data_IF_104038710306
#
_entry.id   IF_104038710306
#
_cell.length_a   1.000
_cell.length_b   1.000
_cell.length_c   1.000
_cell.angle_alpha   90.00
_cell.angle_beta   90.00
_cell.angle_gamma   90.00
#
_symmetry.space_group_name_H-M   'P 1'
#
loop_
_entity.id
_entity.type
_entity.pdbx_description
1 polymer ?
#
# COMPACT_ATOMS: atom_id res chain seq x y z
N UNK A 1 -41.30 40.17 3.27
CA UNK A 1 -40.25 40.34 3.68
C UNK A 1 -40.37 38.63 3.80
N UNK A 2 -39.14 38.17 2.71
CA UNK A 2 -38.48 36.51 3.17
C UNK A 2 -38.50 36.12 4.64
N UNK A 3 -39.16 35.32 5.06
CA UNK A 3 -38.88 34.99 6.26
C UNK A 3 -37.72 34.51 6.85
N UNK A 4 -36.76 34.95 8.04
CA UNK A 4 -35.24 34.59 7.75
C UNK A 4 -35.24 32.76 7.99
N UNK A 5 -36.21 32.25 8.07
CA UNK A 5 -36.03 30.22 7.67
C UNK A 5 -36.12 29.96 6.51
N UNK A 6 -36.88 31.01 5.34
CA UNK A 6 -36.42 31.08 4.30
C UNK A 6 -35.19 30.60 3.56
N UNK A 7 -34.67 32.01 3.75
CA UNK A 7 -32.72 32.24 3.79
C UNK A 7 -31.96 31.49 4.52
N UNK A 8 -32.09 30.76 5.47
CA UNK A 8 -31.58 30.09 5.87
C UNK A 8 -31.75 28.51 4.60
N UNK A 9 -32.69 28.17 4.62
CA UNK A 9 -32.91 26.90 3.64
C UNK A 9 -32.42 27.03 2.44
N UNK A 10 -32.35 28.06 1.92
CA UNK A 10 -31.94 29.05 0.89
C UNK A 10 -30.13 28.51 0.95
N UNK A 11 -29.59 28.78 1.94
CA UNK A 11 -28.25 28.90 2.37
C UNK A 11 -28.03 27.28 2.49
N UNK A 12 -28.77 26.44 3.19
CA UNK A 12 -28.79 25.06 3.18
C UNK A 12 -28.74 24.48 1.96
N UNK A 13 -29.43 24.68 0.83
CA UNK A 13 -29.28 24.45 -0.45
C UNK A 13 -27.83 24.58 -1.01
N UNK A 14 -28.09 25.87 -1.08
CA UNK A 14 -26.44 26.19 -1.64
C UNK A 14 -25.17 25.35 -1.11
N UNK A 15 -24.99 25.20 0.33
CA UNK A 15 -24.56 24.32 0.50
C UNK A 15 -24.41 23.10 0.31
N UNK A 16 -25.22 22.27 0.54
CA UNK A 16 -25.68 20.99 -0.09
C UNK A 16 -25.09 21.17 -2.01
N UNK A 17 -25.57 22.40 -2.74
CA UNK A 17 -25.52 21.54 -4.01
C UNK A 17 -23.62 22.35 -4.09
N UNK A 18 -23.11 23.16 -3.60
CA UNK A 18 -21.57 22.78 -3.34
C UNK A 18 -20.96 21.96 -2.70
N UNK A 19 -21.73 21.03 -2.19
CA UNK A 19 -20.98 19.59 -1.51
C UNK A 19 -21.42 19.06 -2.53
N UNK A 20 -22.37 18.90 -3.71
CA UNK A 20 -22.66 18.23 -4.76
C UNK A 20 -21.94 18.77 -6.02
N UNK A 21 -21.76 19.41 -6.31
CA UNK A 21 -21.06 20.35 -7.25
C UNK A 21 -19.42 20.15 -6.65
N UNK A 22 -18.75 19.61 -5.68
CA UNK A 22 -17.33 18.77 -6.01
C UNK A 22 -17.47 17.66 -6.67
N UNK A 23 -17.10 18.13 -7.51
CA UNK A 23 -15.64 17.06 -8.77
C UNK A 23 -15.68 15.58 -8.08
N UNK A 24 -16.11 14.49 -8.96
CA UNK A 24 -16.26 13.33 -7.75
C UNK A 24 -14.74 13.08 -7.79
N UNK A 25 -14.03 13.29 -8.85
CA UNK A 25 -12.43 13.43 -9.00
C UNK A 25 -11.72 14.27 -8.35
N UNK A 26 -11.88 15.03 -7.16
CA UNK A 26 -11.12 16.23 -6.81
C UNK A 26 -10.83 15.35 -5.11
N UNK A 27 -9.76 15.42 -4.91
CA UNK A 27 -8.80 14.95 -3.47
C UNK A 27 -8.63 15.63 -2.63
N UNK A 28 -9.06 15.90 -1.51
CA UNK A 28 -8.27 16.94 -0.35
C UNK A 28 -7.44 16.07 0.54
N UNK A 29 -5.94 16.79 0.68
CA UNK A 29 -5.12 16.29 0.74
C UNK A 29 -5.11 17.29 2.38
N UNK A 30 -4.74 16.04 3.45
CA UNK A 30 -4.51 17.00 4.98
C UNK A 30 -3.44 16.35 5.55
N UNK A 31 -2.63 17.09 6.30
CA UNK A 31 -1.19 15.85 6.80
C UNK A 31 -0.94 14.89 8.08
N UNK A 32 -2.63 15.26 8.62
CA UNK A 32 -2.79 14.93 9.89
C UNK A 32 -3.00 13.13 10.06
N UNK A 33 -4.54 13.11 9.22
CA UNK A 33 -5.53 12.59 9.64
C UNK A 33 -5.09 10.78 8.66
N UNK A 34 -4.53 10.99 7.63
CA UNK A 34 -3.88 9.93 6.63
C UNK A 34 -2.92 9.71 6.78
N UNK A 35 -2.23 8.33 5.88
CA UNK A 35 -0.97 8.23 5.64
C UNK A 35 -0.87 8.70 4.22
N UNK A 36 -0.07 9.22 3.55
CA UNK A 36 0.96 9.49 2.23
C UNK A 36 -0.34 8.46 1.35
N UNK A 37 0.50 7.19 1.12
CA UNK A 37 -0.13 6.44 1.02
C UNK A 37 -1.99 6.02 0.55
N UNK A 38 -2.85 6.46 1.53
CA UNK A 38 -3.92 6.32 1.37
C UNK A 38 -4.37 7.25 0.42
N UNK A 39 -3.61 8.78 0.30
CA UNK A 39 -4.10 9.21 -0.96
C UNK A 39 -3.71 8.79 -2.37
N UNK A 40 -2.47 8.30 -2.36
CA UNK A 40 -2.22 7.99 -3.36
C UNK A 40 -2.82 7.02 -4.57
N UNK A 41 -3.33 5.70 -3.69
CA UNK A 41 -4.05 4.43 -3.66
C UNK A 41 -5.63 5.14 -4.00
N UNK A 42 -5.87 6.00 -3.46
CA UNK A 42 -7.62 6.97 -3.74
C UNK A 42 -7.07 7.71 -5.38
N UNK A 43 -5.76 8.15 -5.63
CA UNK A 43 -5.68 9.44 -6.91
C UNK A 43 -5.80 7.89 -8.11
N UNK A 44 -5.01 6.83 -7.67
CA UNK A 44 -5.17 5.48 -8.56
C UNK A 44 -6.72 5.24 -8.76
N UNK A 45 -7.23 4.94 -7.79
CA UNK A 45 -8.99 4.74 -7.85
C UNK A 45 -8.98 5.91 -9.07
N UNK A 46 -9.36 7.02 -8.63
CA UNK A 46 -10.23 8.46 -9.43
C UNK A 46 -9.61 8.18 -11.04
N UNK A 47 -7.89 8.32 -10.86
CA UNK A 47 -7.38 8.03 -12.30
C UNK A 47 -8.38 7.19 -13.30
N UNK A 48 -8.24 6.01 -12.37
CA UNK A 48 -9.03 4.78 -13.34
C UNK A 48 -10.34 5.06 -13.48
N UNK A 49 -11.23 5.43 -12.53
CA UNK A 49 -12.88 5.81 -13.11
C UNK A 49 -12.85 7.22 -13.98
N UNK A 50 -12.26 7.74 -13.64
CA UNK A 50 -12.77 9.15 -13.79
C UNK A 50 -11.75 9.88 -15.29
N UNK A 51 -10.65 9.58 -15.69
CA UNK A 51 -9.33 9.65 -16.29
C UNK A 51 -8.33 10.97 -16.19
N UNK A 52 -9.25 11.94 -15.19
CA UNK A 52 -8.60 13.43 -14.73
C UNK A 52 -8.63 13.36 -13.04
N UNK A 53 -7.87 13.75 -12.38
CA UNK A 53 -8.07 13.91 -10.81
C UNK A 53 -7.16 15.85 -10.78
N UNK A 54 -8.08 15.86 -9.93
CA UNK A 54 -7.76 17.41 -8.55
C UNK A 54 -7.62 16.90 -7.44
N UNK A 55 -5.90 17.07 -7.18
CA UNK A 55 -4.90 17.16 -5.63
C UNK A 55 -5.32 18.43 -5.01
N UNK A 56 -5.90 18.74 -3.96
CA UNK A 56 -6.02 19.91 -2.92
C UNK A 56 -5.43 20.24 -2.01
N UNK A 57 -4.75 20.99 -1.13
CA UNK A 57 -4.06 21.22 -0.23
C UNK A 57 -3.61 22.59 0.47
N UNK A 58 -3.62 22.65 1.58
CA UNK A 58 -3.94 23.75 2.71
C UNK A 58 -2.88 23.94 3.42
N UNK A 59 -2.29 25.21 3.70
CA UNK A 59 -1.10 24.99 4.31
C UNK A 59 0.47 23.92 4.40
N UNK A 60 0.24 23.64 5.71
CA UNK A 60 1.31 22.30 5.98
C UNK A 60 0.98 21.30 4.93
N UNK A 61 0.15 20.93 4.62
CA UNK A 61 -0.23 19.66 3.89
C UNK A 61 0.15 19.80 2.33
N UNK A 62 0.48 20.73 1.98
CA UNK A 62 1.07 21.05 0.33
C UNK A 62 2.50 20.33 0.31
N UNK A 63 3.02 20.16 1.47
CA UNK A 63 4.39 19.27 1.19
C UNK A 63 3.82 18.00 0.47
N UNK A 64 2.73 17.22 1.30
CA UNK A 64 2.77 16.14 1.09
C UNK A 64 1.95 15.98 -0.55
N UNK A 65 0.74 17.17 -0.56
CA UNK A 65 0.32 17.13 -1.99
C UNK A 65 1.56 16.55 -2.72
N UNK A 66 2.33 17.81 -3.12
CA UNK A 66 3.81 17.44 -4.01
C UNK A 66 4.21 16.23 -4.18
N UNK A 67 4.43 15.91 -2.58
CA UNK A 67 5.07 13.78 -2.74
C UNK A 67 3.86 13.42 -3.12
N UNK A 68 2.35 13.28 -3.12
CA UNK A 68 1.83 11.90 -4.16
C UNK A 68 1.86 12.24 -5.54
N UNK A 69 1.61 13.75 -5.72
CA UNK A 69 1.76 14.00 -7.30
C UNK A 69 2.98 13.62 -7.73
N UNK A 70 4.13 13.33 -7.59
CA UNK A 70 5.44 12.89 -7.90
C UNK A 70 5.64 11.42 -7.53
N UNK A 71 5.36 10.81 -6.76
CA UNK A 71 4.94 9.59 -7.03
C UNK A 71 4.34 8.38 -7.84
N UNK A 72 2.65 9.55 -8.31
CA UNK A 72 2.31 9.26 -9.37
C UNK A 72 3.00 9.59 -10.98
N UNK A 73 3.60 10.62 -10.76
CA UNK A 73 4.45 11.25 -12.15
C UNK A 73 5.52 9.60 -12.29
N UNK A 74 5.90 9.48 -10.95
CA UNK A 74 7.55 8.62 -11.35
C UNK A 74 6.73 7.83 -11.87
N UNK A 75 5.42 6.87 -11.45
CA UNK A 75 5.48 5.89 -11.27
C UNK A 75 4.68 5.18 -12.49
N UNK A 76 4.13 6.57 -13.60
CA UNK A 76 3.66 6.75 -14.98
C UNK A 76 2.29 6.20 -14.89
N UNK A 77 1.54 6.67 -13.18
CA UNK A 77 0.30 6.76 -13.30
C UNK A 77 -0.59 8.47 -13.80
N UNK A 78 0.55 9.28 -13.98
CA UNK A 78 -0.59 10.16 -14.07
C UNK A 78 0.47 11.29 -15.08
N UNK A 79 -0.25 12.10 -15.98
CA UNK A 79 0.67 13.30 -16.50
C UNK A 79 0.18 14.75 -15.58
N UNK A 80 1.23 15.08 -15.57
CA UNK A 80 0.81 16.82 -14.64
C UNK A 80 0.00 17.96 -15.85
N UNK A 81 -0.83 18.51 -15.43
CA UNK A 81 -2.03 19.27 -16.30
C UNK A 81 -1.95 20.76 -15.88
N UNK A 82 -2.23 21.07 -14.68
CA UNK A 82 -1.78 22.19 -14.41
C UNK A 82 -1.77 22.29 -13.25
N UNK A 83 -0.81 23.40 -12.40
CA UNK A 83 -0.91 23.97 -11.19
C UNK A 83 -1.00 25.10 -10.85
N UNK A 84 -2.18 25.44 -9.90
CA UNK A 84 -2.64 26.95 -9.24
C UNK A 84 -1.85 26.84 -7.74
N UNK A 85 -1.29 28.33 -7.88
CA UNK A 85 -1.48 28.48 -5.87
C UNK A 85 -2.25 29.36 -5.86
N UNK A 86 -3.05 29.69 -4.84
CA UNK A 86 -3.94 30.50 -4.32
C UNK A 86 -3.74 31.08 -3.10
N UNK A 87 -4.91 32.16 -2.57
CA UNK A 87 -4.73 31.86 -1.01
C UNK A 87 -6.25 32.17 -0.57
N UNK A 88 -6.72 31.19 0.27
CA UNK A 88 -7.80 31.35 0.63
C UNK A 88 -7.98 31.76 2.37
N UNK A 89 -9.29 32.63 2.28
CA UNK A 89 -9.42 32.68 4.07
C UNK A 89 -10.27 31.29 4.39
N UNK A 90 -9.90 31.48 5.76
CA UNK A 90 -10.06 30.01 6.18
C UNK A 90 -10.70 30.51 7.92
N UNK A 91 -12.10 30.13 8.32
CA UNK A 91 -12.42 30.58 9.61
C UNK A 91 -11.84 29.06 10.25
N UNK A 92 -10.95 29.34 11.23
CA UNK A 92 -10.88 28.70 12.16
C UNK A 92 -12.18 28.07 13.40
N UNK A 93 -12.03 27.12 13.35
CA UNK A 93 -13.64 26.81 14.23
C UNK A 93 -12.90 26.57 15.70
N UNK A 94 -11.99 26.89 16.46
CA UNK A 94 -11.39 26.41 17.58
C UNK A 94 -11.67 28.44 18.19
N UNK A 95 -11.05 29.31 16.93
CA UNK A 95 -10.79 30.94 17.55
C UNK A 95 -11.72 31.75 17.11
N UNK A 96 -12.74 31.16 15.86
CA UNK A 96 -13.90 31.93 15.21
C UNK A 96 -13.18 32.76 14.43
N UNK A 97 -11.59 33.23 14.25
CA UNK A 97 -10.82 34.05 13.85
C UNK A 97 -10.91 33.23 12.41
N UNK A 98 -10.95 34.58 10.69
CA UNK A 98 -10.30 34.00 9.45
C UNK A 98 -8.85 34.20 9.60
N UNK A 99 -8.43 33.26 8.81
CA UNK A 99 -6.95 33.06 8.91
C UNK A 99 -6.60 33.29 7.25
N UNK A 100 -5.57 33.81 6.68
CA UNK A 100 -5.09 32.83 5.03
C UNK A 100 -4.42 32.46 5.31
N UNK A 101 -5.36 31.15 4.38
CA UNK A 101 -3.90 29.89 3.95
C UNK A 101 -3.50 29.88 2.40
N UNK A 102 -2.27 29.46 2.06
CA UNK A 102 -1.97 29.20 0.55
C UNK A 102 -2.71 27.73 0.65
N UNK A 103 -2.99 27.76 -0.87
CA UNK A 103 -4.18 26.83 -1.19
C UNK A 103 -3.23 26.06 -2.90
N UNK A 104 -2.78 25.00 -2.36
CA UNK A 104 -1.95 24.44 -3.45
C UNK A 104 -3.10 23.71 -4.53
N UNK A 105 -3.35 23.57 -5.75
CA UNK A 105 -4.46 22.47 -6.76
C UNK A 105 -3.54 22.20 -7.55
N UNK A 106 -3.35 20.24 -7.75
CA UNK A 106 -2.26 20.17 -9.10
C UNK A 106 -3.87 18.99 -9.53
N UNK A 107 -3.72 19.50 -10.88
CA UNK A 107 -4.45 18.73 -12.31
C UNK A 107 -3.43 17.64 -12.74
N UNK A 108 -4.49 16.33 -12.72
CA UNK A 108 -3.24 15.34 -13.45
C UNK A 108 -4.51 14.52 -14.32
N UNK A 109 -3.89 14.25 -15.01
CA UNK A 109 -4.65 13.12 -16.60
C UNK A 109 -4.00 11.99 -16.29
N UNK A 110 -4.67 10.86 -16.70
CA UNK A 110 -4.22 9.39 -16.83
C UNK A 110 -3.15 9.05 -17.80
N UNK A 111 -2.23 8.85 -17.40
CA UNK A 111 -1.34 8.26 -18.29
C UNK A 111 -1.71 7.09 -19.37
N UNK A 112 -1.16 7.80 -20.47
CA UNK A 112 -1.59 6.54 -21.38
C UNK A 112 -0.33 4.78 -20.77
N UNK A 113 0.16 5.09 -20.60
CA UNK A 113 1.22 3.57 -20.01
C UNK A 113 0.49 3.22 -18.61
N UNK A 114 -0.53 3.85 -18.18
CA UNK A 114 -1.04 3.02 -16.75
C UNK A 114 -1.70 1.40 -17.25
N UNK A 115 -2.05 1.26 -18.01
CA UNK A 115 -2.53 -0.50 -18.29
C UNK A 115 -1.59 -1.46 -18.11
N UNK A 116 -0.31 -0.71 -18.77
CA UNK A 116 1.06 -1.46 -18.67
C UNK A 116 1.85 -1.14 -17.05
N UNK A 117 1.37 -0.77 -16.54
CA UNK A 117 2.08 -0.18 -15.06
C UNK A 117 1.19 -1.36 -13.72
N UNK A 118 -0.02 -1.42 -14.54
CA UNK A 118 -0.96 -2.04 -13.53
C UNK A 118 -0.56 -3.33 -13.66
N UNK A 119 -0.80 -3.64 -14.91
CA UNK A 119 0.21 -5.27 -15.60
C UNK A 119 1.47 -5.61 -14.60
N UNK A 120 1.92 -4.79 -14.84
CA UNK A 120 3.63 -5.18 -14.13
C UNK A 120 3.54 -5.25 -12.77
N UNK A 121 2.75 -4.27 -12.32
CA UNK A 121 2.58 -4.36 -10.74
C UNK A 121 1.74 -5.31 -9.89
N UNK A 122 0.78 -6.39 -10.81
CA UNK A 122 -0.01 -7.61 -10.76
C UNK A 122 1.02 -8.27 -10.41
N UNK A 123 1.64 -8.59 -11.89
CA UNK A 123 3.00 -9.40 -12.26
C UNK A 123 3.99 -9.96 -11.01
N UNK A 124 4.39 -8.57 -10.50
CA UNK A 124 5.37 -8.17 -9.16
C UNK A 124 4.81 -9.30 -7.90
N UNK A 125 3.58 -8.54 -7.72
CA UNK A 125 2.79 -9.17 -6.74
C UNK A 125 2.65 -10.33 -6.65
N UNK A 126 2.55 -11.24 -7.92
CA UNK A 126 2.41 -12.56 -8.00
C UNK A 126 3.61 -13.23 -7.67
N UNK A 127 5.22 -12.80 -8.24
CA UNK A 127 6.10 -13.42 -8.07
C UNK A 127 6.69 -13.14 -6.50
N UNK A 128 6.47 -12.13 -6.15
CA UNK A 128 6.36 -11.56 -4.74
C UNK A 128 5.62 -13.17 -4.20
N UNK A 129 4.55 -13.02 -3.92
CA UNK A 129 3.75 -14.19 -3.43
C UNK A 129 4.18 -15.94 -3.86
N UNK A 130 4.82 -16.17 -4.85
CA UNK A 130 5.47 -17.37 -5.29
C UNK A 130 6.68 -17.28 -4.64
N UNK A 131 7.44 -16.35 -4.76
CA UNK A 131 8.95 -16.69 -3.93
C UNK A 131 8.44 -16.89 -2.30
N UNK A 132 7.54 -15.86 -2.00
CA UNK A 132 7.59 -16.50 -0.69
C UNK A 132 6.84 -18.06 -0.24
N UNK A 133 6.00 -18.58 -1.11
CA UNK A 133 5.49 -20.04 -1.13
C UNK A 133 6.76 -20.91 -1.06
N UNK A 134 7.53 -20.33 -2.07
CA UNK A 134 8.75 -21.08 -2.62
C UNK A 134 9.67 -21.42 -1.31
N UNK A 135 9.66 -20.42 -0.62
CA UNK A 135 11.04 -20.12 0.69
C UNK A 135 10.30 -21.02 1.64
N UNK A 136 9.09 -21.01 2.14
CA UNK A 136 8.00 -22.14 2.76
C UNK A 136 8.37 -23.57 2.68
N UNK A 137 8.33 -23.55 1.11
CA UNK A 137 8.83 -25.13 0.28
C UNK A 137 9.87 -25.60 1.35
N UNK A 138 10.47 -24.83 0.79
CA UNK A 138 12.57 -25.08 0.87
C UNK A 138 12.61 -25.43 2.50
N UNK A 139 12.10 -24.55 3.23
CA UNK A 139 11.90 -25.25 4.85
C UNK A 139 11.48 -26.03 5.31
N UNK A 140 10.45 -26.27 4.95
CA UNK A 140 9.60 -27.96 5.30
C UNK A 140 10.96 -28.57 4.48
N UNK A 141 11.06 -28.68 3.48
CA UNK A 141 11.95 -29.71 2.77
C UNK A 141 13.38 -30.14 3.39
N UNK A 142 13.80 -28.69 3.83
CA UNK A 142 15.06 -28.95 4.88
C UNK A 142 15.29 -29.15 6.45
N UNK A 143 13.77 -29.50 7.01
CA UNK A 143 13.64 -30.26 8.34
C UNK A 143 13.02 -31.27 8.02
N UNK A 144 12.52 -31.52 7.00
CA UNK A 144 12.32 -33.42 6.99
C UNK A 144 13.51 -33.90 6.48
N UNK A 145 14.34 -33.46 5.54
CA UNK A 145 15.92 -33.76 5.37
C UNK A 145 17.10 -33.82 6.45
N UNK A 146 16.48 -32.87 7.51
CA UNK A 146 17.30 -33.51 8.60
C UNK A 146 16.85 -34.31 9.57
N UNK A 147 15.16 -34.52 9.67
CA UNK A 147 14.99 -36.08 10.36
C UNK A 147 15.45 -37.01 9.90
N UNK A 148 15.55 -37.12 8.62
CA UNK A 148 15.70 -38.26 7.58
C UNK A 148 17.47 -38.78 7.48
N UNK A 149 18.16 -37.63 8.20
CA UNK A 149 19.44 -37.82 8.53
C UNK A 149 20.15 -38.12 9.67
N UNK A 150 19.10 -37.67 10.75
CA UNK A 150 18.93 -38.38 11.99
C UNK A 150 19.09 -39.89 12.37
N UNK A 151 17.63 -40.03 12.08
CA UNK A 151 17.45 -41.71 11.49
C UNK A 151 18.39 -42.44 10.59
N UNK A 152 18.80 -42.05 10.02
CA UNK A 152 19.83 -42.56 9.17
C UNK A 152 21.35 -43.20 9.90
N UNK A 153 21.63 -41.97 11.09
CA UNK A 153 22.75 -42.25 11.68
C UNK A 153 22.18 -43.18 12.64
N UNK A 154 20.95 -43.13 13.26
CA UNK A 154 20.65 -43.98 14.22
C UNK A 154 20.89 -45.44 13.86
N UNK A 155 20.07 -45.71 12.91
CA UNK A 155 20.04 -46.79 11.96
C UNK A 155 21.82 -47.30 12.14
N UNK A 156 22.71 -46.72 11.34
CA UNK A 156 23.92 -46.88 11.75
C UNK A 156 24.82 -47.40 12.26
N UNK A 157 24.57 -46.69 13.41
CA UNK A 157 25.17 -47.19 14.83
C UNK A 157 24.54 -48.37 15.26
N UNK A 158 23.18 -48.64 15.21
CA UNK A 158 22.79 -49.87 15.92
C UNK A 158 23.22 -50.90 14.84
N UNK A 159 22.94 -51.09 13.38
CA UNK A 159 24.15 -51.92 12.96
C UNK A 159 25.36 -52.48 13.15
N UNK A 160 26.17 -51.48 13.13
CA UNK A 160 27.46 -51.65 13.65
C UNK A 160 27.70 -52.03 15.19
N UNK A 161 27.26 -52.24 15.96
CA UNK A 161 26.61 -51.74 17.36
C UNK A 161 26.81 -53.59 17.11
N UNK A 162 25.68 -53.87 16.61
CA UNK A 162 25.28 -55.86 16.27
C UNK A 162 26.59 -56.27 15.48
N UNK A 163 26.87 -55.66 14.72
CA UNK A 163 28.04 -56.59 13.63
C UNK A 163 29.31 -56.61 14.43
N UNK A 164 29.99 -55.98 15.89
CA UNK A 164 30.84 -56.18 16.71
C UNK A 164 30.38 -57.37 17.39
N UNK A 165 29.04 -57.08 18.50
CA UNK A 165 28.79 -58.25 18.78
C UNK A 165 28.25 -59.36 18.69
N UNK A 166 28.21 -59.87 17.38
CA UNK A 166 28.25 -61.19 16.82
C UNK A 166 29.79 -61.49 16.56
N UNK A 167 30.91 -60.47 16.00
CA UNK A 167 32.47 -60.79 15.97
C UNK A 167 32.99 -61.09 17.52
N UNK A 168 32.60 -60.78 18.28
CA UNK A 168 32.89 -61.10 19.97
C UNK A 168 32.90 -62.35 20.19
N UNK A 169 31.23 -62.71 19.65
CA UNK A 169 30.50 -63.89 20.12
C UNK A 169 31.21 -64.93 19.35
N UNK A 170 31.62 -64.77 18.34
CA UNK A 170 32.44 -65.47 17.43
C UNK A 170 34.22 -65.81 17.46
N UNK A 171 34.29 -64.97 18.45
CA UNK A 171 36.20 -65.12 19.33
C UNK A 171 35.75 -65.77 20.30
N UNK A 172 34.49 -65.74 21.46
CA UNK A 172 34.55 -66.45 22.23
C UNK A 172 33.82 -68.00 22.34
N UNK A 173 33.32 -68.40 21.11
CA UNK A 173 33.16 -69.68 21.03
C UNK A 173 34.01 -70.99 19.95
N UNK A 174 35.11 -70.12 19.72
CA UNK A 174 36.43 -70.82 18.64
C UNK A 174 37.67 -70.96 19.39
N UNK A 175 37.29 -70.70 20.74
CA UNK A 175 38.61 -71.03 21.84
C UNK A 175 37.64 -72.16 22.95
N UNK A 176 38.02 -73.46 21.76
CA UNK A 176 37.26 -74.33 22.55
C UNK A 176 38.00 -75.69 22.04
#
# INVERSE_FOLDING_TARGET
>A
MGSFEEITEELKKFKVIEKAVRKKNRIQVSSIKKPIYFYVNLAKKYLQQHGEIELCALGMATGSLISISEILKNNNFAVMKDIKISTVEVCEEKTGRTVSKSKLEISMEKSNAINEVIVKTNLKKIEISMEKYSKAIDKVIAKENRKKKEILKEKSKVVNGKVIAKENLKRVNGKS
#
